data_IF_745050605153
#
_entry.id   IF_745050605153
#
_cell.length_a   1.000
_cell.length_b   1.000
_cell.length_c   1.000
_cell.angle_alpha   90.00
_cell.angle_beta   90.00
_cell.angle_gamma   90.00
#
_symmetry.space_group_name_H-M   'P 1'
#
loop_
_entity.id
_entity.type
_entity.pdbx_description
1 polymer ?
#
# COMPACT_ATOMS: atom_id res chain seq x y z
N UNK A 1 4.76 -9.64 1.08
CA UNK A 1 4.14 -9.95 -0.84
C UNK A 1 2.24 -10.52 -0.52
N UNK A 2 2.17 -10.75 -1.54
CA UNK A 2 0.30 -10.84 -1.57
C UNK A 2 -0.32 -11.94 -0.87
N UNK A 3 0.74 -12.38 -0.74
CA UNK A 3 -0.09 -13.72 0.68
C UNK A 3 0.15 -12.98 1.73
N UNK A 4 0.33 -11.61 2.16
CA UNK A 4 0.39 -10.57 3.32
C UNK A 4 1.36 -11.05 4.27
N UNK A 5 2.71 -11.69 4.58
CA UNK A 5 3.78 -11.22 4.45
C UNK A 5 4.49 -10.30 4.87
N UNK A 6 5.29 -9.83 4.99
CA UNK A 6 6.20 -8.85 5.18
C UNK A 6 6.92 -8.87 3.40
N UNK A 7 7.55 -8.04 2.55
CA UNK A 7 8.37 -7.05 1.35
C UNK A 7 8.91 -7.82 1.60
N UNK A 8 9.65 -9.34 0.55
CA UNK A 8 11.42 -9.25 0.33
C UNK A 8 12.13 -8.64 -0.62
N UNK A 9 11.67 -7.78 -1.35
CA UNK A 9 11.87 -6.74 -2.45
C UNK A 9 12.70 -5.61 -1.51
N UNK A 10 13.75 -5.73 -2.21
CA UNK A 10 15.02 -5.08 -1.54
C UNK A 10 15.20 -3.77 -1.62
N UNK A 11 14.86 -2.69 -0.04
CA UNK A 11 14.00 -1.29 0.30
C UNK A 11 13.84 -1.05 1.02
N UNK A 12 13.06 -0.15 1.56
CA UNK A 12 11.98 0.06 1.99
C UNK A 12 10.85 0.30 1.31
N UNK A 13 9.76 0.01 2.13
CA UNK A 13 8.12 -0.66 0.86
C UNK A 13 7.25 -0.13 2.30
N UNK A 14 7.61 1.06 3.24
CA UNK A 14 6.36 0.86 4.27
C UNK A 14 7.08 2.97 4.59
N UNK A 15 7.50 3.75 3.76
CA UNK A 15 7.19 4.85 3.90
C UNK A 15 8.00 5.13 5.38
N UNK A 16 9.20 4.63 5.67
CA UNK A 16 10.31 4.32 7.30
C UNK A 16 9.20 4.03 8.71
N UNK A 17 8.55 3.10 8.07
CA UNK A 17 7.97 2.09 9.07
C UNK A 17 6.55 3.19 9.01
N UNK A 18 6.13 3.45 8.48
CA UNK A 18 4.67 4.58 8.59
C UNK A 18 5.02 5.92 9.33
N UNK A 19 6.44 6.25 9.43
CA UNK A 19 6.87 7.81 9.59
C UNK A 19 7.56 8.37 9.18
N UNK A 20 7.18 8.46 7.71
CA UNK A 20 7.89 9.44 6.58
C UNK A 20 6.20 9.74 6.45
N UNK A 21 6.18 11.51 6.21
CA UNK A 21 5.50 11.99 4.93
C UNK A 21 5.76 12.77 3.71
N UNK A 22 7.42 12.24 3.73
CA UNK A 22 8.57 12.85 2.38
C UNK A 22 8.19 12.04 1.27
N UNK A 23 9.48 11.69 0.99
CA UNK A 23 10.18 10.91 -0.25
C UNK A 23 10.00 9.45 0.43
N UNK A 24 9.90 8.26 -0.45
CA UNK A 24 9.34 7.04 -0.28
C UNK A 24 8.39 6.46 -1.34
N UNK A 25 7.99 5.16 -0.79
CA UNK A 25 7.14 4.70 -1.41
C UNK A 25 6.44 3.47 -0.43
N UNK A 26 5.12 3.18 -0.11
CA UNK A 26 4.72 2.17 0.93
C UNK A 26 3.98 1.34 -0.40
N UNK A 27 4.09 0.11 -0.10
CA UNK A 27 3.62 -0.83 -0.49
C UNK A 27 1.52 -1.46 -0.03
N UNK A 28 0.84 -0.91 -0.96
CA UNK A 28 -0.28 -0.91 -0.79
C UNK A 28 -1.66 -1.69 -1.32
N UNK A 29 -2.58 -1.83 -1.21
CA UNK A 29 -3.35 -2.26 -2.27
C UNK A 29 -4.81 -2.37 -2.17
N UNK A 30 -5.53 -2.58 -2.71
CA UNK A 30 -7.26 -2.09 -3.10
C UNK A 30 -8.54 -2.66 -2.31
N UNK A 31 -8.94 -2.18 -1.79
CA UNK A 31 -9.98 -2.77 -0.59
C UNK A 31 -11.09 -3.59 -1.57
N UNK A 32 -11.35 -2.75 -2.44
CA UNK A 32 -12.75 -3.53 -3.78
C UNK A 32 -12.05 -4.63 -4.11
N UNK A 33 -10.84 -4.88 -4.42
CA UNK A 33 -10.22 -5.95 -4.87
C UNK A 33 -9.76 -5.68 -6.98
N UNK A 34 -10.04 -4.27 -6.98
CA UNK A 34 -10.41 -3.56 -8.41
C UNK A 34 -9.02 -3.23 -8.36
N UNK A 35 -8.53 -3.83 -9.55
CA UNK A 35 -7.23 -2.89 -10.42
C UNK A 35 -7.81 -3.14 -11.85
N UNK A 36 -6.36 -2.54 -12.58
CA UNK A 36 -6.04 -2.73 -14.04
C UNK A 36 -6.83 -3.77 -14.59
N UNK A 37 -6.39 -4.99 -14.66
CA UNK A 37 -6.28 -6.08 -14.84
C UNK A 37 -6.53 -7.55 -13.88
N UNK A 38 -7.18 -8.44 -14.80
CA UNK A 38 -7.05 -9.59 -13.90
C UNK A 38 -5.53 -10.35 -13.39
N UNK A 39 -5.33 -9.72 -12.33
CA UNK A 39 -4.13 -10.64 -12.01
C UNK A 39 -3.91 -10.64 -10.67
N UNK A 40 -2.87 -11.43 -9.98
CA UNK A 40 -3.08 -11.92 -8.08
C UNK A 40 -2.63 -10.24 -7.83
N UNK A 41 -2.24 -9.83 -8.36
CA UNK A 41 -1.10 -8.64 -7.53
C UNK A 41 -2.39 -7.20 -7.78
N UNK A 42 -2.89 -7.35 -8.44
CA UNK A 42 -4.13 -5.83 -9.29
C UNK A 42 -5.49 -6.38 -8.30
N UNK A 43 -5.74 -7.43 -7.85
CA UNK A 43 -6.85 -8.11 -6.65
C UNK A 43 -6.33 -8.59 -5.33
N UNK A 44 -4.68 -8.15 -5.25
CA UNK A 44 -4.38 -8.15 -3.63
C UNK A 44 -4.59 -6.99 -2.76
N UNK A 45 -5.49 -7.00 -1.36
CA UNK A 45 -6.09 -6.20 -0.23
C UNK A 45 -4.69 -5.57 -0.38
N UNK A 46 -3.87 -6.12 0.28
CA UNK A 46 -2.76 -5.25 0.69
C UNK A 46 -1.29 -4.94 0.10
N UNK A 47 -1.14 -5.96 -1.10
CA UNK A 47 0.33 -5.81 -2.02
C UNK A 47 -0.16 -5.94 -3.20
N UNK A 48 -0.62 -4.73 -4.07
CA UNK A 48 -0.91 -3.91 -5.22
C UNK A 48 0.57 -3.77 -6.09
N UNK A 49 0.27 -2.52 -5.58
CA UNK A 49 1.92 -1.65 -6.36
C UNK A 49 2.45 -0.75 -5.02
N UNK A 50 3.50 -0.25 -5.46
CA UNK A 50 4.08 1.16 -4.55
C UNK A 50 3.23 2.69 -4.69
N UNK A 51 2.89 3.18 -3.53
CA UNK A 51 2.78 4.81 -3.42
C UNK A 51 3.07 5.26 -4.02
N UNK A 52 2.79 6.85 -4.56
CA UNK A 52 3.35 7.84 -5.36
C UNK A 52 4.02 8.68 -4.48
N UNK A 53 4.53 8.41 -3.01
CA UNK A 53 4.92 9.32 -1.99
C UNK A 53 4.59 8.47 -0.33
N UNK A 54 5.19 9.38 0.24
CA UNK A 54 4.76 9.16 1.94
C UNK A 54 3.67 10.11 2.52
N UNK A 55 3.59 11.32 1.48
CA UNK A 55 2.97 12.44 1.91
C UNK A 55 1.29 12.27 2.10
N UNK A 56 0.30 12.46 2.87
CA UNK A 56 -0.98 12.63 2.62
C UNK A 56 -1.34 12.89 0.75
N UNK A 57 -0.90 13.42 0.42
CA UNK A 57 -1.44 13.78 -1.01
C UNK A 57 -0.94 12.91 -1.82
N UNK A 58 0.23 12.43 -1.28
CA UNK A 58 0.56 11.44 -2.36
C UNK A 58 -0.35 9.91 -2.15
N UNK A 59 -0.40 9.80 -0.97
CA UNK A 59 -1.19 8.36 -0.65
C UNK A 59 -2.48 8.56 -1.68
N UNK A 60 -3.71 9.89 -1.08
CA UNK A 60 -4.49 10.49 -2.16
C UNK A 60 -4.36 9.73 -3.68
N UNK A 61 -3.26 10.44 -4.20
CA UNK A 61 -3.15 10.64 -6.01
C UNK A 61 -2.78 9.06 -6.42
N UNK A 62 -2.47 7.68 -5.13
CA UNK A 62 -2.25 6.59 -5.41
C UNK A 62 -3.34 5.88 -6.03
N UNK A 63 -4.78 6.23 -5.49
CA UNK A 63 -6.07 5.66 -6.15
C UNK A 63 -6.83 5.83 -5.13
N UNK A 64 -7.15 6.56 -3.90
CA UNK A 64 -7.98 6.56 -3.12
C UNK A 64 -8.06 7.67 -2.45
N UNK A 65 -8.60 7.66 -0.87
CA UNK A 65 -8.84 8.62 0.53
C UNK A 65 -7.71 8.73 1.07
N UNK A 66 -6.82 7.85 0.89
CA UNK A 66 -5.46 8.08 1.80
C UNK A 66 -5.26 7.22 3.43
N UNK A 67 -6.25 6.71 3.58
CA UNK A 67 -7.00 6.14 4.98
C UNK A 67 -6.48 5.07 5.22
N UNK A 68 -6.31 4.77 6.96
CA UNK A 68 -5.93 3.35 7.11
C UNK A 68 -7.12 2.54 7.78
N UNK A 69 -6.57 1.67 7.68
CA UNK A 69 -8.03 0.18 8.26
C UNK A 69 -7.26 0.11 9.39
N UNK A 70 -8.40 -0.01 10.69
CA UNK A 70 -8.30 -0.10 11.85
C UNK A 70 -9.00 -1.55 12.20
N UNK A 71 -8.20 -2.38 12.69
CA UNK A 71 -8.75 -4.07 13.15
C UNK A 71 -9.23 -4.09 14.45
N UNK A 72 -10.22 -4.61 14.81
CA UNK A 72 -10.12 -4.82 16.88
C UNK A 72 -9.00 -5.87 16.74
N UNK A 73 -8.20 -5.38 17.74
CA UNK A 73 -7.18 -6.77 18.18
C UNK A 73 -8.29 -7.75 19.53
N UNK A 74 -7.88 -8.93 19.91
CA UNK A 74 -8.22 -9.74 20.37
C UNK A 74 -8.01 -9.13 22.20
#
# INVERSE_FOLDING_TARGET
DPQGMFSTAGGDTTCKNWTSSGEGSAIVGHHDRIGLKDTRHMKSWNSSHGTRGCSQENLVSTGGAGLFYCFAAK
#
